data_IF_696067436687
#
_entry.id   IF_696067436687
#
_cell.length_a   1.000
_cell.length_b   1.000
_cell.length_c   1.000
_cell.angle_alpha   90.00
_cell.angle_beta   90.00
_cell.angle_gamma   90.00
#
_symmetry.space_group_name_H-M   'P 1'
#
loop_
_entity.id
_entity.type
_entity.pdbx_description
1 polymer ?
#
# COMPACT_ATOMS: atom_id res chain seq x y z
N UNK A 1 -20.88 16.78 -7.77
CA UNK A 1 -19.31 17.40 -7.67
C UNK A 1 -18.86 16.10 -8.14
N UNK A 2 -17.80 16.14 -9.18
CA UNK A 2 -17.10 15.14 -10.06
C UNK A 2 -16.10 14.60 -9.12
N UNK A 3 -15.84 13.66 -8.86
CA UNK A 3 -14.98 12.58 -7.83
C UNK A 3 -13.55 12.80 -8.56
N UNK A 4 -13.34 12.70 -9.94
CA UNK A 4 -12.33 13.11 -10.07
C UNK A 4 -11.72 14.40 -10.22
N UNK A 5 -12.27 15.67 -10.47
CA UNK A 5 -12.35 16.92 -10.05
C UNK A 5 -11.90 17.31 -8.38
N UNK A 6 -12.29 16.26 -8.06
CA UNK A 6 -11.99 16.26 -6.35
C UNK A 6 -10.72 16.05 -6.27
N UNK A 7 -10.31 14.68 -6.55
CA UNK A 7 -8.65 14.48 -6.64
C UNK A 7 -7.60 15.24 -6.52
N UNK A 8 -8.15 15.83 -7.52
CA UNK A 8 -6.81 16.63 -8.37
C UNK A 8 -6.69 17.67 -7.77
N UNK A 9 -8.18 18.61 -7.11
CA UNK A 9 -7.83 19.68 -5.94
C UNK A 9 -7.52 19.15 -4.60
N UNK A 10 -7.93 18.20 -4.49
CA UNK A 10 -6.86 17.15 -3.02
C UNK A 10 -5.63 17.14 -2.88
N UNK A 11 -5.31 16.90 -4.41
CA UNK A 11 -3.97 16.84 -4.64
C UNK A 11 -3.47 18.06 -4.62
N UNK A 12 -3.89 19.39 -5.14
CA UNK A 12 -3.11 20.68 -4.84
C UNK A 12 -3.01 21.36 -3.33
N UNK A 13 -4.04 20.72 -3.03
CA UNK A 13 -3.50 21.24 -1.46
C UNK A 13 -2.87 20.49 -0.39
N UNK A 14 -3.15 19.30 -0.90
CA UNK A 14 -1.77 18.22 -0.18
C UNK A 14 -0.22 19.49 -0.38
N UNK A 15 0.13 19.33 -2.10
CA UNK A 15 1.12 20.17 -2.21
C UNK A 15 1.46 21.21 -2.17
N UNK A 16 0.21 22.35 -1.33
CA UNK A 16 0.17 23.49 -0.86
C UNK A 16 0.27 23.43 0.91
N UNK A 17 0.15 22.65 1.44
CA UNK A 17 0.69 21.89 2.69
C UNK A 17 -0.95 22.04 3.53
N UNK A 18 -2.02 22.13 2.92
CA UNK A 18 -3.13 22.30 2.71
C UNK A 18 -4.03 21.01 3.51
N UNK A 19 -3.26 20.09 4.05
CA UNK A 19 -3.65 18.66 4.33
C UNK A 19 -5.32 18.41 4.99
N UNK A 20 -5.21 19.64 6.18
CA UNK A 20 -6.40 19.16 6.69
C UNK A 20 -7.96 19.61 5.83
N UNK A 21 -7.44 20.51 4.66
CA UNK A 21 -8.41 20.87 3.80
C UNK A 21 -9.00 20.25 2.58
N UNK A 22 -7.45 19.45 1.81
CA UNK A 22 -7.60 18.21 1.67
C UNK A 22 -8.58 16.51 2.03
N UNK A 23 -8.16 16.71 3.26
CA UNK A 23 -8.96 15.47 4.25
C UNK A 23 -10.21 15.77 4.34
N UNK A 24 -10.51 17.14 4.25
CA UNK A 24 -11.96 17.37 4.75
C UNK A 24 -12.82 17.80 2.69
N UNK A 25 -12.65 17.74 2.36
CA UNK A 25 -12.95 17.78 1.12
C UNK A 25 -13.16 15.98 0.31
N UNK A 26 -12.11 15.35 0.70
CA UNK A 26 -12.07 13.99 -0.25
C UNK A 26 -13.00 13.22 0.83
N UNK A 27 -13.06 13.34 2.60
CA UNK A 27 -14.14 12.94 3.31
C UNK A 27 -15.60 13.28 2.94
N UNK A 28 -16.34 14.70 2.33
CA UNK A 28 -17.44 15.41 2.26
C UNK A 28 -17.91 14.90 0.35
N UNK A 29 -16.63 14.11 -0.23
CA UNK A 29 -17.24 13.77 -2.00
C UNK A 29 -17.54 11.85 -1.39
N UNK A 30 -16.76 11.79 -0.78
CA UNK A 30 -16.82 10.10 -0.34
C UNK A 30 -17.76 9.90 0.30
N UNK A 31 -18.42 10.50 1.26
CA UNK A 31 -19.82 10.30 2.39
C UNK A 31 -20.73 10.65 1.21
N UNK A 32 -21.06 11.22 0.24
CA UNK A 32 -22.19 11.52 -0.91
C UNK A 32 -22.07 11.04 -2.01
N UNK A 33 -21.08 9.83 -2.04
CA UNK A 33 -20.69 9.03 -3.66
C UNK A 33 -21.72 7.92 -3.49
N UNK A 34 -22.27 7.16 -4.26
CA UNK A 34 -23.01 6.08 -4.47
C UNK A 34 -21.87 5.13 -5.29
N UNK A 35 -22.82 4.25 -5.63
CA UNK A 35 -22.03 2.88 -6.15
C UNK A 35 -21.82 3.24 -7.46
N UNK A 36 -20.36 3.19 -8.48
CA UNK A 36 -19.75 3.73 -8.97
C UNK A 36 -21.40 3.51 -10.39
N UNK A 37 -21.00 3.93 -11.38
CA UNK A 37 -21.81 4.06 -12.81
C UNK A 37 -20.79 3.27 -14.01
N UNK A 38 -19.51 3.54 -13.91
CA UNK A 38 -18.62 3.22 -15.05
C UNK A 38 -17.21 3.00 -14.36
N UNK A 39 -16.22 2.45 -14.87
CA UNK A 39 -14.87 2.36 -14.52
C UNK A 39 -13.86 3.56 -14.32
N UNK A 40 -14.26 4.66 -14.81
CA UNK A 40 -13.87 5.84 -14.65
C UNK A 40 -14.22 6.33 -13.11
N UNK A 41 -15.53 6.42 -12.81
CA UNK A 41 -15.89 6.90 -11.33
C UNK A 41 -15.31 5.40 -10.62
N UNK A 42 -15.41 4.73 -10.69
CA UNK A 42 -14.97 3.64 -10.17
C UNK A 42 -13.29 3.86 -9.51
N UNK A 43 -12.65 4.09 -10.40
CA UNK A 43 -11.44 4.33 -10.89
C UNK A 43 -11.12 5.78 -9.67
N UNK A 44 -11.66 6.55 -10.04
CA UNK A 44 -11.79 8.19 -9.26
C UNK A 44 -12.32 7.66 -7.44
N UNK A 45 -12.79 7.00 -7.61
CA UNK A 45 -13.57 7.12 -5.75
C UNK A 45 -12.14 6.27 -5.18
N UNK A 46 -11.75 4.96 -5.95
CA UNK A 46 -10.66 4.32 -5.42
C UNK A 46 -9.31 5.21 -5.38
N UNK A 47 -9.17 6.25 -5.89
CA UNK A 47 -8.26 7.32 -5.95
C UNK A 47 -8.12 8.36 -5.16
N UNK A 48 -9.37 8.82 -4.92
CA UNK A 48 -9.79 9.36 -3.87
C UNK A 48 -9.50 9.11 -2.42
N UNK A 49 -10.50 7.29 -2.25
CA UNK A 49 -9.74 6.60 -0.97
C UNK A 49 -8.26 6.68 -0.44
N UNK A 50 -7.39 6.08 -1.47
CA UNK A 50 -5.88 6.47 -1.60
C UNK A 50 -5.52 7.59 -0.87
N UNK A 51 -5.90 8.51 -0.85
CA UNK A 51 -5.37 9.92 -0.91
C UNK A 51 -5.69 10.36 0.49
N UNK A 52 -7.13 10.05 1.04
CA UNK A 52 -8.04 10.22 2.19
C UNK A 52 -6.89 8.99 3.20
N UNK A 53 -6.59 7.87 2.48
CA UNK A 53 -5.76 6.73 3.86
C UNK A 53 -4.38 7.32 3.61
N UNK A 54 -4.27 8.00 2.81
CA UNK A 54 -2.95 8.49 3.40
C UNK A 54 -2.79 9.55 4.01
N UNK A 55 -3.56 10.44 3.97
CA UNK A 55 -3.70 11.21 5.02
C UNK A 55 -4.53 10.63 6.41
N UNK A 56 -4.88 10.29 6.80
CA UNK A 56 -5.80 9.50 8.13
C UNK A 56 -4.73 8.27 8.71
N UNK A 57 -4.12 7.77 8.22
CA UNK A 57 -3.10 6.71 8.39
C UNK A 57 -2.52 7.25 9.73
N UNK A 58 -1.82 8.48 9.99
CA UNK A 58 -1.24 8.61 10.76
C UNK A 58 -1.62 9.64 12.42
N UNK A 59 -3.18 9.49 11.74
CA UNK A 59 -3.71 10.79 13.18
C UNK A 59 -5.40 10.47 13.02
N UNK A 60 -5.88 8.90 12.25
CA UNK A 60 -7.08 8.63 12.76
C UNK A 60 -6.61 7.30 13.16
N UNK A 61 -7.84 6.60 14.06
CA UNK A 61 -7.53 5.10 14.56
C UNK A 61 -8.13 4.25 13.48
N UNK A 62 -7.38 2.64 13.26
CA UNK A 62 -7.64 1.87 12.56
C UNK A 62 -8.76 1.59 12.02
N UNK A 63 -9.55 1.61 12.82
CA UNK A 63 -11.24 1.36 12.13
C UNK A 63 -11.41 2.48 11.64
N UNK A 64 -11.01 3.47 11.30
CA UNK A 64 -11.89 4.54 10.44
C UNK A 64 -11.09 4.48 9.33
N UNK A 65 -9.80 3.70 9.19
CA UNK A 65 -8.91 3.38 7.75
C UNK A 65 -9.90 2.47 7.32
N UNK A 66 -10.36 1.22 8.32
CA UNK A 66 -11.12 0.07 7.71
C UNK A 66 -12.49 0.61 7.36
N UNK A 67 -13.25 1.02 7.52
CA UNK A 67 -14.40 2.33 7.30
C UNK A 67 -14.27 2.85 5.61
N UNK A 68 -13.42 3.15 5.30
CA UNK A 68 -12.65 4.11 3.99
C UNK A 68 -12.68 2.94 3.15
N UNK A 69 -11.95 2.03 3.19
CA UNK A 69 -11.68 0.93 2.50
C UNK A 69 -12.56 -0.02 1.97
N UNK A 70 -13.30 -0.40 3.37
CA UNK A 70 -14.62 -1.15 3.26
C UNK A 70 -15.75 -0.17 2.08
N UNK A 71 -15.99 0.96 2.40
CA UNK A 71 -16.66 1.50 1.80
C UNK A 71 -15.85 1.82 0.47
N UNK A 72 -15.12 1.90 -0.11
CA UNK A 72 -14.42 1.62 -1.84
C UNK A 72 -14.53 1.06 -2.08
N UNK A 73 -14.79 -0.52 -1.36
CA UNK A 73 -14.72 -1.99 -1.85
C UNK A 73 -16.47 -2.02 -2.29
N UNK A 74 -17.09 -1.53 -1.17
CA UNK A 74 -18.78 -1.56 -2.15
C UNK A 74 -19.39 -0.53 -2.91
N UNK A 75 -18.44 0.60 -3.24
CA UNK A 75 -18.92 1.62 -3.96
C UNK A 75 -18.04 1.40 -5.21
N UNK A 76 -17.06 0.32 -4.99
CA UNK A 76 -16.29 0.44 -6.74
C UNK A 76 -16.59 -1.40 -6.94
N UNK A 77 -17.35 -2.12 -6.06
CA UNK A 77 -18.12 -3.22 -6.99
C UNK A 77 -18.73 -3.34 -7.87
N UNK A 78 -17.87 -4.58 -8.55
CA UNK A 78 -18.04 -5.29 -10.19
C UNK A 78 -17.54 -4.33 -11.15
N UNK A 79 -16.25 -3.27 -10.68
CA UNK A 79 -15.47 -2.95 -12.02
C UNK A 79 -14.36 -4.08 -11.31
N UNK A 80 -13.40 -4.50 -11.87
CA UNK A 80 -12.09 -4.79 -12.36
C UNK A 80 -10.92 -4.55 -13.27
N UNK A 81 -11.48 -3.78 -14.10
CA UNK A 81 -10.34 -2.94 -14.95
C UNK A 81 -8.68 -2.66 -14.22
N UNK A 82 -8.27 -2.70 -15.00
CA UNK A 82 -6.41 -2.70 -14.55
C UNK A 82 -6.44 -1.48 -13.63
N UNK A 83 -7.14 -0.08 -14.03
CA UNK A 83 -7.04 0.88 -13.29
C UNK A 83 -7.61 0.89 -12.14
N UNK A 84 -9.17 0.74 -11.72
CA UNK A 84 -9.87 0.20 -10.52
C UNK A 84 -9.20 -0.52 -9.94
N UNK A 85 -8.25 -1.91 -10.43
CA UNK A 85 -8.00 -2.52 -9.28
C UNK A 85 -6.43 -2.52 -9.07
N UNK A 86 -5.97 -2.17 -9.57
CA UNK A 86 -4.65 -0.86 -9.04
C UNK A 86 -4.91 -0.10 -8.50
N UNK A 87 -6.06 1.60 -8.09
CA UNK A 87 -5.90 2.24 -7.29
C UNK A 87 -6.75 1.32 -5.74
N UNK A 88 -7.36 0.81 -5.94
CA UNK A 88 -7.67 -0.31 -4.61
C UNK A 88 -7.25 -1.21 -4.01
N UNK A 89 -5.85 -1.55 -4.48
CA UNK A 89 -4.70 -2.11 -4.11
C UNK A 89 -3.70 -1.20 -3.27
N UNK A 90 -3.52 0.05 -4.26
CA UNK A 90 -2.78 0.76 -3.20
C UNK A 90 -3.75 1.97 -2.17
N UNK A 91 -4.73 1.97 -2.16
CA UNK A 91 -5.08 2.27 -0.70
C UNK A 91 -5.39 1.18 0.13
N UNK A 92 -5.50 0.15 -0.27
CA UNK A 92 -4.89 -1.07 0.91
C UNK A 92 -3.29 -0.89 1.08
N UNK A 93 -2.63 -0.70 0.17
CA UNK A 93 -1.28 -1.14 0.58
C UNK A 93 -0.76 0.63 1.58
N UNK A 94 -1.26 1.50 1.36
CA UNK A 94 -1.20 2.64 2.03
C UNK A 94 -1.49 2.48 3.38
N UNK A 95 -2.51 1.89 4.22
CA UNK A 95 -2.14 1.80 5.69
C UNK A 95 -1.42 0.60 6.21
N UNK A 96 -0.73 0.39 5.07
CA UNK A 96 0.74 -0.42 5.87
C UNK A 96 2.30 0.38 5.49
N UNK A 97 2.06 1.33 4.57
CA UNK A 97 3.53 1.70 4.06
C UNK A 97 3.98 2.79 4.73
N UNK A 98 2.59 3.59 5.74
CA UNK A 98 3.04 4.64 6.55
C UNK A 98 3.97 4.44 7.18
N UNK A 99 4.17 3.33 7.80
CA UNK A 99 5.38 2.92 9.04
C UNK A 99 6.60 3.27 8.51
N UNK A 100 7.08 3.05 7.11
CA UNK A 100 8.07 4.20 6.02
C UNK A 100 8.99 5.29 6.90
N UNK A 101 7.73 6.07 7.58
CA UNK A 101 7.63 7.37 7.34
C UNK A 101 8.14 8.30 8.82
N UNK A 102 7.72 7.13 9.41
CA UNK A 102 7.85 7.36 11.11
C UNK A 102 9.30 6.63 11.77
N UNK A 103 9.74 7.56 12.48
CA UNK A 103 10.50 6.88 13.42
C UNK A 103 10.22 6.51 14.96
N UNK A 104 10.51 5.40 15.42
CA UNK A 104 10.11 4.86 16.85
C UNK A 104 8.65 4.47 16.96
N UNK A 105 8.20 3.65 15.55
CA UNK A 105 6.89 3.22 15.85
C UNK A 105 6.68 1.93 16.88
N UNK A 106 5.59 2.02 17.79
CA UNK A 106 5.16 1.37 18.89
C UNK A 106 5.33 -0.69 17.68
N UNK A 107 5.90 -1.53 18.91
CA UNK A 107 6.45 -2.67 18.54
C UNK A 107 4.54 -3.26 18.24
N UNK A 108 3.90 -2.94 19.30
CA UNK A 108 2.08 -3.34 18.61
C UNK A 108 1.64 -3.00 17.04
N UNK A 109 2.21 -1.72 16.92
CA UNK A 109 1.40 -1.19 15.84
C UNK A 109 1.95 -2.19 14.47
N UNK A 110 3.70 -2.35 14.87
CA UNK A 110 4.49 -3.22 13.57
C UNK A 110 3.77 -4.58 13.51
N UNK A 111 3.62 -5.20 14.61
CA UNK A 111 2.73 -6.70 14.49
C UNK A 111 1.04 -6.18 13.86
N UNK A 112 0.60 -5.63 14.25
CA UNK A 112 -0.53 -5.26 13.25
C UNK A 112 0.00 -5.16 11.82
N UNK A 113 0.06 -4.17 11.50
CA UNK A 113 0.83 -3.85 9.97
C UNK A 113 1.61 -4.97 9.58
N UNK A 114 2.85 -5.61 10.02
CA UNK A 114 2.84 -7.19 9.62
C UNK A 114 2.07 -7.99 9.07
N UNK A 115 0.49 -7.97 9.76
CA UNK A 115 -0.22 -9.35 9.16
C UNK A 115 -0.92 -8.99 8.30
N UNK A 116 -0.79 -7.04 8.05
CA UNK A 116 -1.79 -7.01 6.97
C UNK A 116 -1.01 -6.90 5.53
N UNK A 117 0.02 -6.69 6.13
CA UNK A 117 0.93 -6.56 4.67
C UNK A 117 1.34 -7.84 4.37
N UNK A 118 1.38 -9.55 4.96
CA UNK A 118 1.32 -10.55 4.60
C UNK A 118 -0.28 -10.94 4.38
N UNK A 119 -0.90 -10.44 4.93
CA UNK A 119 -2.64 -10.03 3.87
C UNK A 119 -2.74 -10.19 2.72
N UNK A 120 -2.16 -8.59 2.05
CA UNK A 120 -2.02 -8.12 0.83
C UNK A 120 -1.16 -8.45 -0.23
N UNK A 121 -0.03 -9.54 0.45
CA UNK A 121 1.03 -9.94 -0.07
C UNK A 121 0.22 -11.62 -0.56
N UNK A 122 -0.15 -11.70 0.23
CA UNK A 122 -1.03 -13.61 0.23
C UNK A 122 -2.27 -12.97 -0.63
N UNK A 123 -3.33 -12.29 -0.59
CA UNK A 123 -4.44 -12.18 -1.58
C UNK A 123 -3.83 -11.52 -3.27
N UNK A 124 -2.78 -10.83 -3.40
CA UNK A 124 -2.88 -10.44 -4.40
C UNK A 124 -1.41 -10.85 -5.36
N UNK A 125 -0.68 -11.42 -4.97
CA UNK A 125 0.94 -11.31 -5.78
C UNK A 125 0.34 -12.19 -6.33
N UNK A 126 -0.74 -13.06 -7.25
CA UNK A 126 -1.13 -14.12 -7.82
C UNK A 126 -2.35 -13.22 -9.62
N UNK A 127 -2.18 -11.63 -8.75
CA UNK A 127 -3.45 -11.33 -10.13
C UNK A 127 -2.86 -10.70 -11.45
N UNK A 128 -3.77 -10.83 -11.96
CA UNK A 128 -3.95 -10.45 -13.74
C UNK A 128 -3.18 -9.24 -13.68
N UNK A 129 -3.52 -8.35 -12.95
CA UNK A 129 -3.69 -7.11 -12.86
C UNK A 129 -1.83 -6.37 -12.34
N UNK A 130 -0.74 -6.35 -13.31
CA UNK A 130 0.44 -5.74 -13.09
C UNK A 130 0.91 -4.36 -11.94
N UNK A 131 -0.63 -3.66 -11.39
CA UNK A 131 -0.23 -2.68 -10.63
C UNK A 131 -0.90 -3.54 -9.29
N UNK A 132 -1.63 -4.36 -9.05
CA UNK A 132 -1.99 -5.17 -8.25
C UNK A 132 -0.67 -5.79 -7.58
N UNK A 133 0.04 -6.55 -8.91
CA UNK A 133 1.13 -7.85 -8.45
C UNK A 133 2.05 -6.76 -7.81
N UNK A 134 2.31 -5.16 -7.78
CA UNK A 134 3.06 -4.28 -7.74
C UNK A 134 2.87 -4.61 -5.87
N UNK A 135 1.64 -3.66 -5.51
CA UNK A 135 1.01 -3.46 -4.45
C UNK A 135 1.49 -4.87 -3.52
N UNK A 136 1.18 -5.60 -4.00
CA UNK A 136 1.12 -6.95 -3.30
C UNK A 136 3.40 -7.43 -2.94
N UNK A 137 3.78 -6.98 -3.85
CA UNK A 137 5.27 -7.01 -3.80
C UNK A 137 6.21 -5.86 -2.79
N UNK A 138 5.19 -4.28 -3.21
CA UNK A 138 5.08 -3.90 -1.82
C UNK A 138 5.17 -4.14 -0.20
N UNK A 139 3.91 -4.41 -0.19
CA UNK A 139 3.71 -5.59 1.37
C UNK A 139 4.70 -6.40 1.40
N UNK A 140 4.89 -7.44 0.54
CA UNK A 140 6.02 -8.46 1.18
C UNK A 140 7.60 -7.63 1.12
N UNK A 141 7.53 -6.55 1.31
CA UNK A 141 8.87 -6.23 1.06
C UNK A 141 8.74 -5.42 2.23
N UNK A 142 7.89 -4.41 2.26
CA UNK A 142 7.29 -4.08 3.74
C UNK A 142 7.35 -5.31 4.95
N UNK A 143 6.39 -5.89 5.05
CA UNK A 143 6.61 -6.93 5.99
C UNK A 143 8.01 -7.76 6.38
N UNK A 144 8.86 -7.44 5.37
CA UNK A 144 10.85 -8.29 5.86
C UNK A 144 11.53 -6.76 6.71
N UNK A 145 10.72 -5.79 6.43
CA UNK A 145 11.31 -4.56 7.05
C UNK A 145 10.92 -4.58 8.21
N UNK A 146 9.79 -4.77 8.60
CA UNK A 146 8.98 -4.51 9.94
C UNK A 146 9.47 -6.10 11.02
N UNK A 147 9.73 -7.14 10.23
CA UNK A 147 10.31 -8.24 11.04
C UNK A 147 11.73 -8.09 11.66
N UNK A 148 12.43 -7.26 10.58
CA UNK A 148 13.32 -6.88 10.67
C UNK A 148 13.77 -5.59 11.74
N UNK A 149 13.12 -4.86 12.51
CA UNK A 149 13.02 -4.07 13.66
C UNK A 149 12.40 -4.79 14.75
N UNK A 150 11.48 -6.02 14.64
CA UNK A 150 10.78 -6.93 15.25
C UNK A 150 11.97 -7.59 15.85
N UNK A 151 13.18 -7.73 15.15
CA UNK A 151 14.31 -8.48 15.75
C UNK A 151 14.43 -9.96 15.00
N UNK A 152 13.74 -10.17 14.32
CA UNK A 152 13.34 -11.26 13.94
C UNK A 152 14.57 -12.21 13.20
N UNK A 153 14.54 -13.77 12.98
CA UNK A 153 15.69 -14.14 12.79
C UNK A 153 16.02 -13.78 11.22
N UNK A 154 17.34 -13.27 11.07
CA UNK A 154 17.86 -12.58 10.28
C UNK A 154 18.04 -13.94 8.69
N UNK A 155 18.17 -14.81 8.85
CA UNK A 155 18.03 -16.05 7.76
C UNK A 155 16.55 -15.97 7.60
N UNK A 156 15.83 -16.29 8.39
CA UNK A 156 14.25 -16.58 7.32
C UNK A 156 13.76 -14.94 6.97
N UNK A 157 14.60 -13.57 7.12
CA UNK A 157 13.86 -12.61 6.51
C UNK A 157 14.62 -12.47 5.17
N UNK A 158 16.22 -13.06 5.19
CA UNK A 158 17.30 -12.40 3.90
C UNK A 158 16.31 -14.09 2.67
N UNK A 159 15.96 -15.03 3.26
CA UNK A 159 15.48 -16.13 2.41
C UNK A 159 14.05 -15.58 1.79
N UNK A 160 13.43 -14.93 2.77
CA UNK A 160 11.80 -14.05 2.19
C UNK A 160 12.46 -13.37 0.98
N UNK A 161 13.56 -12.31 1.16
CA UNK A 161 13.77 -11.57 0.16
C UNK A 161 14.55 -12.20 -0.79
N UNK A 162 15.01 -12.83 -0.76
CA UNK A 162 15.66 -14.10 -1.96
C UNK A 162 13.99 -14.50 -2.71
N UNK A 163 12.99 -14.99 -2.66
CA UNK A 163 11.63 -15.42 -2.77
C UNK A 163 11.33 -14.86 -3.38
N UNK A 164 11.15 -13.14 -3.02
CA UNK A 164 10.33 -12.07 -3.37
C UNK A 164 11.26 -11.52 -4.52
N UNK A 165 12.60 -11.65 -5.02
CA UNK A 165 13.28 -11.21 -5.83
C UNK A 165 13.41 -12.23 -6.77
N UNK A 166 12.94 -13.53 -6.87
CA UNK A 166 12.86 -14.73 -7.70
C UNK A 166 12.00 -14.34 -8.56
N UNK A 167 10.90 -14.12 -7.65
CA UNK A 167 9.13 -14.07 -8.41
C UNK A 167 9.21 -13.11 -9.04
N UNK A 168 9.91 -11.84 -8.27
CA UNK A 168 9.48 -10.48 -9.43
C UNK A 168 10.65 -10.48 -10.60
N UNK A 169 11.38 -11.74 -10.72
CA UNK A 169 12.62 -11.77 -11.63
C UNK A 169 11.85 -11.62 -13.22
N UNK A 170 10.69 -12.10 -13.61
CA UNK A 170 10.24 -12.07 -15.20
C UNK A 170 9.19 -10.23 -14.95
N UNK A 171 9.31 -9.99 -14.20
CA UNK A 171 8.41 -8.37 -14.39
C UNK A 171 8.94 -7.27 -14.97
N UNK A 172 8.36 -6.50 -15.57
CA UNK A 172 9.04 -5.44 -16.96
C UNK A 172 8.57 -4.09 -16.42
N UNK A 173 7.96 -4.36 -14.82
CA UNK A 173 7.75 -2.56 -14.61
C UNK A 173 8.94 -2.56 -13.90
N UNK A 174 9.67 -1.11 -13.92
CA UNK A 174 10.90 -0.17 -13.15
C UNK A 174 10.60 -0.22 -11.68
N UNK A 175 8.97 -0.17 -10.95
CA UNK A 175 9.25 0.10 -9.72
C UNK A 175 9.82 -1.48 -9.24
N UNK A 176 8.70 -2.67 -9.92
CA UNK A 176 8.94 -4.05 -9.59
C UNK A 176 10.40 -4.10 -9.72
N UNK A 177 11.28 -4.10 -10.33
CA UNK A 177 12.75 -4.13 -10.79
C UNK A 177 13.43 -2.93 -9.23
N UNK A 178 12.61 -1.98 -8.95
CA UNK A 178 13.39 -1.51 -7.67
C UNK A 178 13.40 -2.30 -6.78
N UNK A 179 12.14 -2.63 -6.26
CA UNK A 179 11.83 -3.52 -5.37
C UNK A 179 12.67 -4.92 -5.12
N UNK A 180 12.99 -5.41 -6.58
CA UNK A 180 13.57 -6.55 -6.51
C UNK A 180 14.93 -6.86 -6.19
N UNK A 181 15.48 -5.51 -6.72
CA UNK A 181 16.98 -4.97 -6.83
C UNK A 181 17.16 -4.74 -4.86
N UNK A 182 16.11 -3.72 -4.36
CA UNK A 182 16.10 -3.70 -2.89
C UNK A 182 16.08 -4.78 -1.94
N UNK A 183 15.37 -5.94 -2.79
CA UNK A 183 15.16 -7.27 -1.68
C UNK A 183 16.47 -8.04 -1.99
N UNK A 184 17.38 -7.62 -3.51
CA UNK A 184 18.33 -8.60 -3.41
C UNK A 184 19.93 -7.88 -2.07
N UNK A 185 19.37 -6.68 -2.57
CA UNK A 185 20.83 -6.07 -1.75
C UNK A 185 20.37 -5.79 -0.37
N UNK A 186 19.20 -5.76 0.07
CA UNK A 186 18.82 -5.69 1.43
C UNK A 186 18.78 -7.05 2.18
N UNK A 187 18.79 -8.61 1.68
CA UNK A 187 18.80 -9.90 1.47
C UNK A 187 20.73 -10.14 1.92
N UNK A 188 21.42 -9.83 0.99
CA UNK A 188 23.00 -9.95 0.94
C UNK A 188 23.29 -9.28 1.85
N UNK A 189 22.79 -7.67 2.57
CA UNK A 189 23.32 -6.68 3.68
C UNK A 189 23.65 -7.91 5.19
N UNK A 190 22.10 -8.33 4.88
CA UNK A 190 21.37 -9.76 6.24
C UNK A 190 22.49 -10.23 6.06
N UNK A 191 22.84 -11.29 5.52
CA UNK A 191 24.02 -11.67 5.73
C UNK A 191 25.54 -11.71 5.47
N UNK A 192 25.87 -10.71 5.11
CA UNK A 192 27.58 -10.02 5.55
C UNK A 192 27.42 -9.47 7.39
N UNK A 193 26.06 -9.22 7.58
CA UNK A 193 26.45 -8.33 8.90
C UNK A 193 26.20 -9.28 9.99
N UNK A 194 25.59 -10.69 9.82
CA UNK A 194 25.30 -11.68 10.78
C UNK A 194 26.42 -12.59 10.04
N UNK A 195 27.67 -12.55 9.37
CA UNK A 195 28.91 -13.58 8.99
C UNK A 195 28.28 -14.70 8.46
N UNK A 196 27.59 -14.94 7.42
CA UNK A 196 27.09 -16.01 6.85
C UNK A 196 27.61 -15.88 5.53
N UNK A 197 28.53 -14.35 4.78
CA UNK A 197 28.70 -14.64 3.34
C UNK A 197 30.62 -14.92 3.92
N UNK A 198 30.91 -16.10 3.96
CA UNK A 198 32.25 -16.63 4.09
C UNK A 198 32.05 -17.57 2.72
#
# INVERSE_FOLDING_TARGET
MDVADTVERALALVDEGEQGSARALLMRVLSMATSARDAEEASAIAEATVLLVELDVVVEPEARIDEHLERMRLLTGGFDDARTAEARARAELARVEFVHGLDDVDPVLHVQVLQRALEIDTASQQSTHAGVRRAAAEAALTAQMIRRWLGQDADAIASALDALALRLGGESDSRMSAIRVEAMVTSARLRIENGRDR
#
